data_IF_889047950410
#
_entry.id   IF_889047950410
#
_cell.length_a   1.000
_cell.length_b   1.000
_cell.length_c   1.000
_cell.angle_alpha   90.00
_cell.angle_beta   90.00
_cell.angle_gamma   90.00
#
_symmetry.space_group_name_H-M   'P 1'
#
loop_
_entity.id
_entity.type
_entity.pdbx_description
1 polymer ?
#
# COMPACT_ATOMS: atom_id res chain seq x y z
N UNK A 1 -31.58 -7.88 -39.22
CA UNK A 1 -30.26 -8.90 -40.32
C UNK A 1 -29.06 -8.83 -39.60
N UNK A 2 -28.71 -7.79 -39.19
CA UNK A 2 -27.28 -7.71 -38.15
C UNK A 2 -27.20 -8.36 -37.19
N UNK A 3 -28.51 -8.04 -36.19
CA UNK A 3 -29.12 -8.34 -34.72
C UNK A 3 -29.02 -10.32 -34.85
N UNK A 4 -29.65 -10.57 -36.08
CA UNK A 4 -30.33 -12.09 -35.77
C UNK A 4 -28.37 -12.67 -36.43
N UNK A 5 -27.84 -12.37 -37.30
CA UNK A 5 -26.44 -12.69 -37.03
C UNK A 5 -25.57 -12.74 -35.55
N UNK A 6 -25.78 -11.80 -34.90
CA UNK A 6 -24.68 -11.92 -33.64
C UNK A 6 -25.43 -12.72 -32.38
N UNK A 7 -27.02 -13.33 -32.80
CA UNK A 7 -27.39 -14.03 -31.59
C UNK A 7 -27.30 -15.55 -31.98
N UNK A 8 -27.26 -15.45 -33.80
CA UNK A 8 -26.73 -16.95 -34.11
C UNK A 8 -25.15 -17.23 -33.53
N UNK A 9 -24.48 -16.05 -33.61
CA UNK A 9 -23.14 -16.66 -33.38
C UNK A 9 -22.74 -16.56 -32.01
N UNK A 10 -23.56 -15.97 -31.28
CA UNK A 10 -23.50 -16.29 -29.60
C UNK A 10 -24.13 -17.75 -29.37
N UNK A 11 -25.13 -18.08 -29.87
CA UNK A 11 -25.60 -19.57 -29.56
C UNK A 11 -24.02 -20.39 -30.30
N UNK A 12 -23.87 -20.08 -31.04
CA UNK A 12 -22.65 -21.29 -31.51
C UNK A 12 -21.23 -20.64 -30.52
N UNK A 13 -20.90 -19.68 -30.08
CA UNK A 13 -20.02 -19.67 -28.97
C UNK A 13 -20.29 -20.52 -27.73
N UNK A 14 -21.67 -20.27 -27.20
CA UNK A 14 -21.97 -21.00 -26.13
C UNK A 14 -22.09 -22.47 -25.84
N UNK A 15 -22.63 -22.79 -27.45
CA UNK A 15 -22.07 -24.30 -27.63
C UNK A 15 -20.94 -25.08 -27.70
N UNK A 16 -20.02 -24.42 -28.20
CA UNK A 16 -18.65 -24.51 -28.56
C UNK A 16 -18.43 -24.12 -26.89
N UNK A 17 -18.04 -23.23 -26.40
CA UNK A 17 -17.90 -23.00 -24.59
C UNK A 17 -18.49 -23.79 -24.15
N UNK A 18 -19.84 -24.40 -23.96
CA UNK A 18 -20.47 -25.66 -23.55
C UNK A 18 -19.60 -27.46 -23.55
N UNK A 19 -19.22 -27.64 -25.10
CA UNK A 19 -18.34 -28.60 -25.21
C UNK A 19 -17.31 -29.04 -24.84
N UNK A 20 -16.53 -27.59 -24.40
CA UNK A 20 -14.99 -27.35 -24.23
C UNK A 20 -15.27 -27.25 -22.48
N UNK A 21 -16.17 -27.01 -22.20
CA UNK A 21 -16.30 -27.40 -20.59
C UNK A 21 -16.54 -29.19 -20.15
N UNK A 22 -17.61 -29.00 -20.97
CA UNK A 22 -18.29 -30.94 -21.11
C UNK A 22 -16.73 -32.05 -21.36
N UNK A 23 -16.48 -31.58 -21.99
CA UNK A 23 -15.18 -32.52 -22.62
C UNK A 23 -13.71 -32.34 -21.85
N UNK A 24 -13.89 -31.78 -20.74
CA UNK A 24 -12.73 -31.58 -19.67
C UNK A 24 -11.53 -31.14 -20.52
N UNK A 25 -11.41 -30.40 -21.22
CA UNK A 25 -9.99 -29.72 -22.06
C UNK A 25 -9.73 -28.45 -20.25
N UNK A 26 -9.01 -29.30 -19.00
CA UNK A 26 -8.77 -28.22 -18.32
C UNK A 26 -7.69 -27.16 -18.44
N UNK A 27 -6.73 -27.11 -19.91
CA UNK A 27 -6.11 -26.11 -20.00
C UNK A 27 -7.01 -24.48 -20.69
N UNK A 28 -7.93 -24.90 -21.02
CA UNK A 28 -8.91 -23.78 -22.04
C UNK A 28 -9.90 -23.62 -20.78
N UNK A 29 -10.35 -24.38 -20.11
CA UNK A 29 -10.80 -23.73 -18.48
C UNK A 29 -10.14 -22.84 -18.27
N UNK A 30 -9.03 -23.10 -17.37
CA UNK A 30 -7.47 -22.32 -16.73
C UNK A 30 -7.38 -21.53 -17.22
N UNK A 31 -7.61 -21.60 -18.50
CA UNK A 31 -7.08 -19.77 -19.71
C UNK A 31 -8.36 -18.93 -19.57
N UNK A 32 -9.58 -19.60 -19.07
CA UNK A 32 -10.80 -18.40 -19.09
C UNK A 32 -10.82 -17.71 -18.36
N UNK A 33 -10.39 -18.59 -16.46
CA UNK A 33 -10.47 -18.28 -15.66
C UNK A 33 -8.89 -17.34 -15.13
N UNK A 34 -8.26 -17.20 -15.88
CA UNK A 34 -7.11 -16.23 -15.99
C UNK A 34 -7.70 -15.03 -16.55
N UNK A 35 -8.49 -15.25 -17.70
CA UNK A 35 -9.21 -13.65 -18.03
C UNK A 35 -10.08 -13.60 -17.35
N UNK A 36 -10.93 -14.21 -16.78
CA UNK A 36 -11.60 -13.65 -16.02
C UNK A 36 -10.89 -12.98 -14.79
N UNK A 37 -10.05 -13.28 -14.17
CA UNK A 37 -9.44 -12.93 -12.61
C UNK A 37 -8.32 -11.46 -13.50
N UNK A 38 -7.77 -11.73 -15.03
CA UNK A 38 -7.47 -10.47 -15.13
C UNK A 38 -8.40 -9.29 -15.71
N UNK A 39 -10.02 -9.85 -16.24
CA UNK A 39 -11.06 -8.62 -16.59
C UNK A 39 -11.35 -8.02 -15.01
N UNK A 40 -11.31 -8.61 -13.88
CA UNK A 40 -11.78 -8.27 -12.50
C UNK A 40 -11.01 -7.25 -12.04
N UNK A 41 -9.18 -7.03 -12.41
CA UNK A 41 -8.31 -6.46 -12.16
C UNK A 41 -8.57 -5.47 -13.28
N UNK A 42 -8.60 -5.71 -14.43
CA UNK A 42 -8.62 -4.28 -15.29
C UNK A 42 -10.13 -3.71 -15.13
N UNK A 43 -10.79 -3.96 -14.45
CA UNK A 43 -12.16 -3.10 -14.56
C UNK A 43 -11.76 -2.46 -13.17
N UNK A 44 -11.63 -2.64 -12.38
CA UNK A 44 -10.71 -1.26 -11.49
C UNK A 44 -9.91 -0.28 -12.10
N UNK A 45 -9.13 -0.53 -12.85
CA UNK A 45 -7.95 0.41 -13.46
C UNK A 45 -8.96 1.25 -14.32
N UNK A 46 -9.38 2.49 -14.10
CA UNK A 46 -9.91 3.08 -15.24
C UNK A 46 -8.43 3.40 -16.32
N UNK A 47 -9.28 3.26 -17.27
CA UNK A 47 -8.08 3.46 -19.04
C UNK A 47 -6.71 2.70 -18.93
N UNK A 48 -7.02 1.53 -18.57
CA UNK A 48 -5.72 0.17 -18.27
C UNK A 48 -5.40 -0.11 -19.47
N UNK A 49 -4.81 -0.62 -20.40
CA UNK A 49 -4.25 -0.43 -21.66
C UNK A 49 -4.09 -2.36 -21.82
N UNK A 50 -4.28 -2.70 -22.76
CA UNK A 50 -4.28 -4.46 -22.88
C UNK A 50 -3.50 -4.89 -24.21
N UNK A 51 -2.01 -5.28 -23.77
CA UNK A 51 -1.14 -5.83 -25.37
C UNK A 51 -1.68 -6.77 -25.84
N UNK A 52 -2.88 -6.90 -27.08
CA UNK A 52 -3.12 -8.06 -27.66
C UNK A 52 -1.90 -9.24 -28.06
N UNK A 53 -0.79 -8.80 -27.65
CA UNK A 53 -0.30 -10.04 -28.04
C UNK A 53 0.12 -10.98 -26.74
N UNK A 54 -0.97 -10.83 -25.56
CA UNK A 54 -0.58 -11.31 -24.77
C UNK A 54 -1.37 -12.95 -25.17
N UNK A 55 -2.26 -12.88 -26.16
CA UNK A 55 -3.13 -14.08 -26.76
C UNK A 55 -1.63 -14.94 -27.45
N UNK A 56 -0.76 -14.44 -27.41
CA UNK A 56 0.43 -15.55 -28.06
C UNK A 56 0.40 -16.89 -27.40
N UNK A 57 0.40 -16.74 -25.82
CA UNK A 57 0.74 -18.02 -25.39
C UNK A 57 -0.48 -17.94 -24.66
N UNK A 58 -0.91 -19.72 -24.14
CA UNK A 58 -1.40 -19.46 -23.18
C UNK A 58 -1.45 -19.13 -21.76
N UNK A 59 -3.16 -18.41 -21.01
CA UNK A 59 -2.60 -17.95 -20.04
C UNK A 59 -2.80 -18.86 -18.85
N UNK A 60 -3.11 -19.92 -19.18
CA UNK A 60 -3.35 -21.39 -18.17
C UNK A 60 -1.94 -21.09 -17.79
N UNK A 61 -0.92 -20.64 -18.34
CA UNK A 61 0.75 -21.12 -18.16
C UNK A 61 1.41 -19.86 -17.20
N UNK A 62 0.34 -18.41 -17.29
CA UNK A 62 0.74 -17.35 -16.48
C UNK A 62 1.57 -17.52 -15.54
N UNK A 63 2.54 -16.65 -15.22
CA UNK A 63 3.14 -16.90 -13.63
C UNK A 63 2.53 -16.25 -12.17
N UNK A 64 1.60 -15.39 -12.56
CA UNK A 64 0.66 -14.62 -12.00
C UNK A 64 -0.42 -15.40 -11.54
N UNK A 65 -0.68 -16.33 -13.11
CA UNK A 65 -1.73 -16.82 -12.46
C UNK A 65 -1.95 -18.50 -11.79
N UNK A 66 -0.49 -18.69 -12.08
CA UNK A 66 -0.32 -20.30 -11.73
C UNK A 66 0.08 -20.22 -9.71
N UNK A 67 0.32 -19.08 -9.36
CA UNK A 67 0.60 -18.10 -8.13
C UNK A 67 -0.63 -18.63 -7.56
N UNK A 68 -0.44 -19.55 -6.32
CA UNK A 68 -2.01 -19.68 -5.60
C UNK A 68 -2.38 -18.83 -4.45
N UNK A 69 -1.75 -17.69 -4.51
CA UNK A 69 -2.03 -16.87 -3.32
C UNK A 69 -2.05 -15.70 -3.91
N UNK A 70 -3.20 -14.37 -4.20
CA UNK A 70 -3.48 -12.82 -5.03
C UNK A 70 -2.14 -12.42 -3.79
N UNK A 71 -1.57 -11.57 -4.23
CA UNK A 71 0.06 -10.73 -3.74
C UNK A 71 -0.17 -9.48 -4.42
N UNK A 72 0.40 -8.69 -4.14
CA UNK A 72 0.50 -7.27 -5.04
C UNK A 72 1.85 -7.51 -5.72
N UNK A 73 3.04 -8.62 -5.41
CA UNK A 73 3.80 -9.17 -7.00
C UNK A 73 3.31 -9.84 -7.67
N UNK A 74 2.02 -10.49 -7.63
CA UNK A 74 1.19 -11.15 -8.63
C UNK A 74 0.13 -10.35 -9.37
N UNK A 75 -0.67 -9.59 -8.73
CA UNK A 75 -1.09 -8.24 -9.08
C UNK A 75 0.25 -7.49 -10.41
N UNK A 76 1.23 -7.28 -9.65
CA UNK A 76 2.13 -6.33 -10.67
C UNK A 76 2.80 -7.28 -11.99
N UNK A 77 2.91 -8.97 -11.58
CA UNK A 77 3.24 -9.55 -13.08
C UNK A 77 2.03 -10.25 -13.73
N UNK A 78 0.82 -9.65 -13.21
CA UNK A 78 0.01 -10.04 -14.22
C UNK A 78 -0.27 -8.27 -15.07
N UNK A 79 0.06 -7.49 -14.39
CA UNK A 79 -0.02 -6.26 -15.16
C UNK A 79 0.90 -5.59 -16.27
N UNK A 80 2.19 -6.61 -15.71
CA UNK A 80 3.35 -6.27 -16.09
C UNK A 80 2.97 -7.11 -17.78
N UNK A 81 2.65 -7.99 -17.69
CA UNK A 81 2.55 -9.23 -18.65
C UNK A 81 1.24 -8.84 -19.74
N UNK A 82 0.35 -8.05 -19.10
CA UNK A 82 -1.19 -7.58 -20.00
C UNK A 82 -0.61 -6.33 -20.54
N UNK A 83 -0.09 -4.95 -19.94
CA UNK A 83 0.22 -4.02 -20.71
C UNK A 83 1.64 -4.43 -21.54
N UNK A 84 2.34 -5.09 -21.30
CA UNK A 84 3.57 -5.33 -22.50
C UNK A 84 3.22 -6.91 -23.49
N UNK A 85 2.39 -7.41 -23.45
CA UNK A 85 2.16 -8.88 -23.95
C UNK A 85 3.24 -9.51 -23.80
N UNK A 86 4.04 -9.80 -23.29
CA UNK A 86 5.21 -10.34 -22.90
C UNK A 86 5.72 -10.80 -22.03
N UNK A 87 6.13 -9.92 -21.72
CA UNK A 87 7.24 -9.90 -19.73
C UNK A 87 6.46 -10.77 -18.96
N UNK A 88 6.59 -12.12 -18.39
CA UNK A 88 5.86 -12.54 -17.67
C UNK A 88 6.80 -13.04 -16.44
N UNK A 89 6.65 -12.40 -15.55
CA UNK A 89 7.55 -12.84 -14.35
C UNK A 89 7.31 -13.08 -12.94
N UNK A 90 7.91 -13.83 -12.54
CA UNK A 90 7.74 -14.50 -11.08
C UNK A 90 6.93 -13.57 -10.16
N UNK A 91 6.05 -13.79 -9.34
CA UNK A 91 5.34 -12.59 -8.42
C UNK A 91 6.20 -12.71 -7.74
N UNK A 92 7.05 -13.95 -7.02
CA UNK A 92 8.02 -14.13 -5.99
C UNK A 92 9.10 -12.74 -5.75
N UNK A 93 9.45 -12.57 -7.36
CA UNK A 93 10.85 -11.63 -7.61
C UNK A 93 9.80 -10.12 -7.34
N UNK A 94 8.66 -9.83 -7.14
CA UNK A 94 7.98 -8.87 -7.04
C UNK A 94 7.21 -8.38 -5.62
N UNK A 95 7.52 -8.87 -4.76
CA UNK A 95 7.08 -9.15 -3.67
C UNK A 95 7.32 -7.87 -3.00
N UNK A 96 8.63 -6.91 -3.18
CA UNK A 96 8.97 -6.00 -2.66
C UNK A 96 8.79 -4.68 -3.43
N UNK A 97 7.79 -4.92 -4.15
CA UNK A 97 7.70 -3.75 -5.09
C UNK A 97 6.68 -2.83 -5.08
N UNK A 98 6.57 -1.67 -5.17
CA UNK A 98 5.26 -1.07 -4.57
C UNK A 98 4.72 -0.56 -5.65
N UNK A 99 5.42 -0.32 -7.06
CA UNK A 99 4.70 0.81 -8.30
C UNK A 99 5.56 -0.17 -8.93
N UNK A 100 4.65 0.17 -10.35
CA UNK A 100 5.21 -0.45 -12.38
C UNK A 100 4.97 0.83 -12.85
N UNK A 101 6.18 1.52 -13.59
CA UNK A 101 6.02 2.44 -14.71
C UNK A 101 6.06 1.52 -16.06
N UNK A 102 4.69 1.86 -16.70
CA UNK A 102 5.12 1.12 -18.13
C UNK A 102 4.40 2.03 -18.96
N UNK A 103 5.29 2.29 -20.36
CA UNK A 103 4.54 3.43 -20.90
C UNK A 103 4.08 4.57 -20.60
N UNK A 104 3.21 5.17 -20.51
CA UNK A 104 2.36 6.23 -19.70
C UNK A 104 1.59 5.96 -18.71
N UNK A 105 1.31 4.61 -17.89
CA UNK A 105 0.88 4.45 -17.20
C UNK A 105 1.86 4.23 -16.19
N UNK A 106 1.50 4.86 -14.96
CA UNK A 106 2.40 4.94 -13.33
C UNK A 106 0.95 3.59 -12.23
N UNK A 107 1.31 2.13 -12.43
CA UNK A 107 0.70 1.46 -11.01
C UNK A 107 1.28 1.67 -9.96
N UNK A 108 0.31 1.93 -8.72
CA UNK A 108 0.97 2.40 -7.67
C UNK A 108 0.34 1.03 -6.70
N UNK A 109 1.08 1.00 -5.45
CA UNK A 109 0.06 0.10 -4.20
C UNK A 109 -0.42 1.41 -3.74
N UNK A 110 -1.79 0.96 -3.57
CA UNK A 110 -2.86 1.36 -3.19
C UNK A 110 -2.82 2.00 -1.60
N UNK A 111 -2.05 1.36 -0.90
CA UNK A 111 -1.84 2.07 0.39
C UNK A 111 -0.70 3.17 -0.03
N UNK A 112 -0.19 3.93 -0.80
CA UNK A 112 0.64 4.81 -0.58
C UNK A 112 -0.17 6.00 -1.04
N UNK A 113 -1.87 5.82 -0.96
CA UNK A 113 -2.33 6.79 -0.78
C UNK A 113 -3.80 7.25 -0.12
N UNK A 114 -3.95 6.26 0.25
CA UNK A 114 -4.73 6.19 2.08
C UNK A 114 -4.44 6.36 3.47
N UNK A 115 -5.53 6.37 4.21
CA UNK A 115 -4.91 6.53 5.40
C UNK A 115 -4.40 5.32 5.89
N UNK A 116 -3.64 5.12 6.98
CA UNK A 116 -3.51 3.76 7.30
C UNK A 116 -4.26 2.97 8.35
N UNK A 117 -5.28 3.81 8.43
CA UNK A 117 -6.56 3.09 9.44
C UNK A 117 -7.17 2.25 8.07
N UNK A 118 -7.35 2.72 6.73
CA UNK A 118 -8.06 2.19 5.94
C UNK A 118 -7.16 1.12 5.31
N UNK A 119 -8.37 -0.11 5.06
CA UNK A 119 -7.72 -1.39 4.41
C UNK A 119 -8.31 -1.23 3.07
N UNK A 120 -7.27 -0.62 1.55
CA UNK A 120 -7.86 -0.64 0.57
C UNK A 120 -8.40 -1.73 0.10
N UNK A 121 -9.46 -1.37 -0.39
CA UNK A 121 -10.31 -3.11 -1.00
C UNK A 121 -10.05 -3.45 -2.25
N UNK A 122 -8.75 -2.37 -3.02
CA UNK A 122 -7.99 -2.94 -4.46
C UNK A 122 -6.88 -2.01 -3.63
N UNK A 123 -5.83 -3.41 -4.58
CA UNK A 123 -4.59 -3.36 -3.62
C UNK A 123 -3.47 -1.96 -4.55
N UNK A 124 -3.94 -1.97 -5.56
CA UNK A 124 -3.46 -1.12 -6.82
C UNK A 124 -3.99 0.23 -7.65
N UNK A 125 -3.42 1.03 -8.11
CA UNK A 125 -3.80 1.97 -8.43
C UNK A 125 -3.38 2.63 -9.78
N UNK A 126 -3.74 3.21 -10.91
CA UNK A 126 -3.15 3.45 -12.01
C UNK A 126 -3.17 5.04 -11.60
N UNK A 127 -2.40 5.20 -12.12
CA UNK A 127 -2.77 6.60 -13.34
C UNK A 127 -1.77 7.07 -13.79
N UNK A 128 -1.73 8.59 -14.48
CA UNK A 128 -0.84 9.06 -15.76
C UNK A 128 0.13 9.59 -15.59
N UNK A 129 1.33 8.78 -16.31
CA UNK A 129 3.14 9.32 -15.95
C UNK A 129 4.16 8.26 -16.36
N UNK A 130 5.00 8.77 -16.06
CA UNK A 130 6.31 7.94 -16.56
C UNK A 130 7.59 8.74 -15.82
N UNK A 131 8.19 7.02 -15.14
CA UNK A 131 9.63 7.64 -14.56
C UNK A 131 10.46 8.37 -15.49
N UNK A 132 10.19 8.02 -16.74
CA UNK A 132 11.12 8.31 -17.67
C UNK A 132 12.20 7.14 -18.62
N UNK A 133 11.92 5.59 -18.17
CA UNK A 133 13.10 5.11 -18.29
C UNK A 133 12.26 3.94 -19.76
N UNK A 134 13.00 3.72 -20.66
CA UNK A 134 12.42 2.57 -21.69
C UNK A 134 12.00 1.54 -20.78
N UNK A 135 10.94 0.82 -21.44
CA UNK A 135 10.50 -0.38 -20.98
C UNK A 135 9.42 -0.73 -19.80
N UNK A 136 9.65 -1.47 -18.89
CA UNK A 136 8.83 -1.55 -17.67
C UNK A 136 9.91 -1.10 -16.17
N UNK A 137 9.65 -0.83 -15.43
CA UNK A 137 10.33 -0.03 -14.46
C UNK A 137 9.59 -0.34 -13.18
N UNK A 138 10.07 -1.62 -12.48
CA UNK A 138 9.57 -1.58 -11.01
C UNK A 138 10.00 -0.76 -9.90
N UNK A 139 9.38 -0.27 -8.66
CA UNK A 139 9.85 0.90 -7.75
C UNK A 139 9.61 -0.15 -6.71
N UNK A 140 11.22 -0.55 -6.22
CA UNK A 140 11.73 -1.41 -5.05
C UNK A 140 11.44 0.21 -3.84
N UNK A 141 10.78 -0.42 -2.75
CA UNK A 141 10.77 0.72 -1.56
C UNK A 141 12.14 0.35 -0.68
N UNK A 142 13.96 1.56 -0.54
CA UNK A 142 14.40 1.72 -0.47
C UNK A 142 15.20 0.79 0.78
N UNK A 143 15.92 0.17 0.75
CA UNK A 143 16.68 -0.48 2.48
C UNK A 143 17.60 0.85 2.81
N UNK A 144 17.53 0.89 3.70
CA UNK A 144 18.32 2.04 4.88
C UNK A 144 18.04 3.39 5.66
N UNK A 145 16.38 3.53 5.67
CA UNK A 145 16.29 4.66 5.82
C UNK A 145 16.47 5.41 7.51
N UNK A 146 16.94 6.60 6.34
CA UNK A 146 17.43 7.71 7.51
C UNK A 146 16.04 8.55 7.96
N UNK A 147 16.59 9.13 9.62
CA UNK A 147 15.71 10.41 9.77
C UNK A 147 16.65 11.24 10.47
N UNK A 148 16.11 12.34 10.40
CA UNK A 148 17.13 13.42 11.11
C UNK A 148 16.78 13.31 12.54
N UNK A 149 18.58 13.12 12.76
CA UNK A 149 18.76 12.73 14.42
C UNK A 149 18.84 14.34 15.05
N UNK A 150 18.06 14.09 16.45
CA UNK A 150 18.04 14.92 17.39
C UNK A 150 19.18 15.99 17.33
N UNK A 151 19.28 17.34 16.78
CA UNK A 151 20.39 17.76 17.18
C UNK A 151 20.50 18.27 18.99
N UNK A 152 21.02 17.66 19.57
CA UNK A 152 21.85 18.01 21.21
C UNK A 152 22.52 18.83 20.72
N UNK A 153 23.51 19.57 19.78
CA UNK A 153 24.10 20.85 20.12
C UNK A 153 23.63 21.91 19.98
N UNK A 154 22.29 21.98 19.52
CA UNK A 154 20.90 23.03 19.57
C UNK A 154 20.03 22.87 21.09
N UNK A 155 19.56 24.20 21.57
CA UNK A 155 18.80 23.95 22.95
C UNK A 155 17.54 24.07 22.56
N UNK A 156 17.35 23.15 20.95
CA UNK A 156 15.85 22.95 21.07
C UNK A 156 14.95 21.79 22.04
N UNK A 157 14.51 23.08 22.69
CA UNK A 157 13.68 22.18 24.05
C UNK A 157 12.43 21.81 23.12
N UNK A 158 12.37 20.64 22.78
CA UNK A 158 10.76 19.86 22.50
C UNK A 158 10.34 20.20 23.98
N UNK A 159 9.21 20.62 23.90
CA UNK A 159 7.50 20.62 25.05
C UNK A 159 7.05 19.66 24.88
N UNK A 160 6.81 18.89 25.42
CA UNK A 160 5.77 17.76 25.44
C UNK A 160 4.35 18.24 26.71
N UNK A 161 3.28 18.68 25.71
CA UNK A 161 2.00 19.33 26.85
C UNK A 161 1.41 17.64 27.32
N UNK A 162 0.78 17.42 27.89
CA UNK A 162 -0.53 16.61 28.11
C UNK A 162 -1.56 16.92 27.27
N UNK A 163 -2.47 15.40 26.69
CA UNK A 163 -3.34 15.44 25.93
C UNK A 163 -4.58 15.82 26.82
N UNK A 164 -5.32 16.52 25.80
CA UNK A 164 -6.38 17.78 27.07
C UNK A 164 -7.65 16.96 26.21
N UNK A 165 -8.06 15.94 25.13
CA UNK A 165 -8.91 15.48 24.82
C UNK A 165 -9.08 15.95 23.19
N UNK A 166 -8.44 17.20 22.93
CA UNK A 166 -8.43 17.43 21.76
C UNK A 166 -8.14 16.94 20.08
N UNK A 167 -8.71 16.85 19.16
CA UNK A 167 -7.84 16.30 17.83
C UNK A 167 -8.22 17.32 16.82
N UNK A 168 -6.47 18.08 17.19
CA UNK A 168 -6.06 19.03 16.18
C UNK A 168 -5.24 18.44 14.90
N UNK A 169 -4.66 19.13 14.01
CA UNK A 169 -4.01 19.06 12.79
C UNK A 169 -2.58 19.76 12.79
N UNK A 170 -2.32 19.25 13.98
CA UNK A 170 -1.09 20.12 14.10
C UNK A 170 0.18 19.45 13.01
N UNK A 171 0.21 18.66 11.90
CA UNK A 171 1.18 18.04 10.86
C UNK A 171 0.63 18.56 9.50
N UNK A 172 -0.22 19.83 9.50
CA UNK A 172 -0.51 20.36 8.25
C UNK A 172 0.23 20.68 6.75
N UNK A 173 1.76 20.71 7.35
CA UNK A 173 2.78 21.30 6.75
C UNK A 173 4.02 20.19 6.37
N UNK A 174 2.85 18.83 6.27
CA UNK A 174 3.59 17.40 6.48
C UNK A 174 3.29 17.30 4.72
N UNK A 175 4.71 16.70 3.94
CA UNK A 175 4.42 16.29 2.21
C UNK A 175 5.46 15.17 2.51
N UNK A 176 5.10 14.20 1.42
CA UNK A 176 5.97 13.03 1.33
C UNK A 176 6.02 13.64 -0.37
N UNK A 177 7.47 13.15 -0.73
CA UNK A 177 8.05 12.70 -1.80
C UNK A 177 8.85 11.83 -2.21
N UNK A 178 7.99 11.00 -3.34
CA UNK A 178 8.46 10.24 -3.75
C UNK A 178 9.83 10.25 -4.64
N UNK A 179 11.47 9.86 -4.34
CA UNK A 179 13.02 9.76 -5.08
C UNK A 179 13.38 8.66 -5.31
N UNK A 180 14.08 8.71 -6.85
CA UNK A 180 14.91 7.11 -7.06
C UNK A 180 16.17 8.00 -6.31
N UNK A 181 16.30 6.31 -5.71
CA UNK A 181 17.78 6.98 -5.17
C UNK A 181 19.45 6.81 -6.45
N UNK A 182 18.73 5.98 -7.63
CA UNK A 182 19.69 5.88 -8.76
C UNK A 182 20.10 4.42 -8.73
N UNK A 183 19.42 3.23 -7.61
CA UNK A 183 19.97 2.19 -7.56
C UNK A 183 19.41 1.48 -8.62
N UNK A 184 19.69 0.71 -9.55
CA UNK A 184 19.25 0.03 -10.83
C UNK A 184 19.67 -1.34 -10.99
N UNK A 185 18.90 -2.57 -10.95
CA UNK A 185 19.08 -3.94 -11.06
C UNK A 185 17.86 -4.07 -12.23
N UNK A 186 18.99 -4.69 -13.58
CA UNK A 186 18.00 -5.28 -14.33
C UNK A 186 17.30 -6.77 -13.86
N UNK A 187 16.02 -6.89 -14.27
CA UNK A 187 15.51 -8.38 -13.92
C UNK A 187 15.56 -9.19 -15.18
N UNK A 188 15.91 -10.75 -14.26
CA UNK A 188 16.28 -11.38 -15.69
C UNK A 188 15.05 -11.84 -15.84
N UNK A 189 14.60 -11.73 -16.92
CA UNK A 189 13.08 -12.55 -17.58
C UNK A 189 13.26 -13.69 -17.82
N UNK A 190 14.57 -14.56 -17.98
CA UNK A 190 14.77 -15.74 -18.83
C UNK A 190 14.89 -15.68 -20.52
N UNK A 191 15.34 -14.92 -21.07
CA UNK A 191 14.63 -14.77 -22.72
C UNK A 191 16.39 -14.44 -23.33
N UNK A 192 16.72 -15.48 -23.68
CA UNK A 192 18.14 -15.27 -24.60
C UNK A 192 17.91 -14.72 -25.72
N UNK A 193 18.43 -13.87 -26.01
CA UNK A 193 18.29 -13.33 -27.48
C UNK A 193 18.24 -11.65 -27.71
N UNK A 194 17.46 -10.90 -26.76
CA UNK A 194 16.68 -9.56 -26.58
C UNK A 194 18.34 -8.94 -25.80
N UNK A 195 18.85 -8.22 -26.85
CA UNK A 195 19.93 -7.40 -26.83
C UNK A 195 19.35 -6.28 -25.73
N UNK A 196 18.29 -5.42 -25.72
CA UNK A 196 17.93 -4.74 -24.79
C UNK A 196 17.42 -5.21 -23.68
N UNK A 197 17.62 -5.01 -22.44
CA UNK A 197 16.89 -5.34 -20.98
C UNK A 197 15.69 -4.08 -20.64
N UNK A 198 15.04 -4.38 -20.94
CA UNK A 198 13.59 -4.04 -21.17
C UNK A 198 12.64 -4.02 -19.76
N UNK A 199 13.42 -4.61 -18.45
CA UNK A 199 13.13 -4.60 -17.42
C UNK A 199 13.85 -3.89 -16.29
N UNK A 200 13.74 -3.63 -15.39
CA UNK A 200 14.31 -2.55 -14.61
C UNK A 200 13.73 -2.69 -12.93
N UNK A 201 14.61 -3.09 -12.18
CA UNK A 201 13.93 -2.95 -10.39
C UNK A 201 14.77 -1.75 -9.90
N UNK A 202 13.78 -0.36 -9.95
CA UNK A 202 14.83 0.67 -9.54
C UNK A 202 14.24 0.94 -7.96
N UNK A 203 15.22 1.14 -7.29
CA UNK A 203 14.99 1.02 -5.63
C UNK A 203 14.81 3.28 -5.45
N UNK A 204 13.59 3.13 -4.85
CA UNK A 204 13.12 4.52 -4.45
C UNK A 204 12.50 4.58 -3.05
N UNK A 205 12.64 5.95 -2.67
CA UNK A 205 12.31 6.22 -1.26
C UNK A 205 11.52 7.13 -0.77
N UNK A 206 10.29 6.90 -0.14
CA UNK A 206 9.33 8.10 0.35
C UNK A 206 10.26 9.02 1.15
N UNK A 207 10.02 10.04 1.26
CA UNK A 207 10.70 11.44 1.78
C UNK A 207 9.64 11.97 2.61
N UNK A 208 9.54 12.14 3.88
CA UNK A 208 8.76 13.33 4.37
C UNK A 208 9.40 14.66 4.85
N UNK A 209 8.63 15.44 4.69
CA UNK A 209 9.25 17.02 4.85
C UNK A 209 7.96 17.27 5.77
N UNK A 210 8.78 18.27 6.98
CA UNK A 210 7.92 19.29 7.70
C UNK A 210 8.38 20.73 7.22
N UNK A 211 7.32 22.05 7.05
CA UNK A 211 7.98 22.85 6.46
C UNK A 211 9.00 22.94 5.43
N UNK A 212 8.89 22.09 4.33
CA UNK A 212 10.06 22.18 3.30
C UNK A 212 11.37 21.59 3.99
N UNK A 213 11.42 21.28 5.10
CA UNK A 213 12.64 20.26 5.77
C UNK A 213 12.58 18.86 5.62
N UNK A 214 13.45 18.31 5.45
CA UNK A 214 13.65 16.67 5.30
C UNK A 214 13.20 16.52 6.88
N UNK A 215 12.88 15.22 6.79
CA UNK A 215 12.86 15.03 8.38
C UNK A 215 12.57 13.12 8.63
N UNK A 216 12.59 12.50 7.84
CA UNK A 216 12.61 11.15 7.52
C UNK A 216 12.70 10.40 6.32
N UNK A 217 12.82 9.14 5.91
CA UNK A 217 12.82 8.51 4.69
C UNK A 217 11.95 7.47 5.32
N UNK A 218 11.00 6.96 4.59
CA UNK A 218 9.81 6.24 5.07
C UNK A 218 9.42 4.93 4.07
N UNK A 219 9.63 3.77 5.31
CA UNK A 219 8.42 2.40 4.47
C UNK A 219 7.52 2.86 4.63
N UNK A 220 6.63 3.32 3.71
CA UNK A 220 4.49 3.38 3.85
C UNK A 220 4.20 1.63 3.72
N UNK A 221 5.10 0.77 3.42
CA UNK A 221 4.61 -0.79 3.22
C UNK A 221 4.22 -1.45 4.95
N UNK A 222 3.23 -0.82 5.05
CA UNK A 222 2.96 -0.97 6.68
C UNK A 222 2.06 -2.65 6.35
N UNK A 223 2.89 -3.48 6.06
CA UNK A 223 2.23 -4.79 5.95
C UNK A 223 1.86 -5.40 7.26
N UNK A 224 0.56 -6.23 7.26
CA UNK A 224 0.12 -6.92 8.37
C UNK A 224 1.27 -6.95 9.72
N UNK A 225 1.08 -6.28 10.28
CA UNK A 225 1.94 -6.35 11.36
C UNK A 225 1.62 -6.58 12.68
N UNK A 226 1.77 -7.37 13.56
CA UNK A 226 0.95 -8.02 14.43
C UNK A 226 1.31 -6.63 15.62
N UNK A 227 2.01 -5.59 15.71
CA UNK A 227 2.10 -4.48 16.61
C UNK A 227 1.49 -3.35 16.18
N UNK A 228 0.80 -3.43 14.75
CA UNK A 228 -0.63 -2.49 14.48
C UNK A 228 -1.87 -2.82 14.79
N UNK A 229 -2.42 -2.10 15.88
CA UNK A 229 -4.13 -2.30 16.04
C UNK A 229 -4.59 -1.22 15.22
N UNK A 230 -5.16 -1.65 14.86
CA UNK A 230 -6.25 -0.57 13.69
C UNK A 230 -7.64 -0.32 13.71
N UNK A 231 -8.20 -0.15 15.06
CA UNK A 231 -9.53 0.29 15.99
C UNK A 231 -10.55 0.54 14.24
N UNK A 232 -11.68 0.06 14.84
CA UNK A 232 -13.22 0.00 13.90
C UNK A 232 -13.38 1.55 14.24
N UNK A 233 -13.90 2.05 13.18
CA UNK A 233 -14.28 3.41 12.74
C UNK A 233 -15.51 3.83 13.98
N UNK A 234 -15.59 5.20 14.77
CA UNK A 234 -16.63 5.21 16.10
C UNK A 234 -18.01 5.26 15.18
N UNK A 235 -18.68 4.47 15.90
CA UNK A 235 -20.35 3.92 15.68
C UNK A 235 -20.49 2.48 14.98
N UNK A 236 -18.95 1.55 14.92
CA UNK A 236 -18.92 0.68 14.66
C UNK A 236 -18.47 -0.63 15.73
N UNK A 237 -18.57 0.39 17.04
CA UNK A 237 -18.00 0.10 18.77
C UNK A 237 -19.62 0.34 19.17
N UNK A 238 -19.97 -0.46 19.75
CA UNK A 238 -20.91 -1.13 20.84
C UNK A 238 -21.23 0.24 22.10
N UNK A 239 -20.02 0.86 22.08
CA UNK A 239 -20.08 1.91 23.25
C UNK A 239 -20.66 3.00 23.15
N UNK A 240 -21.42 3.46 24.55
CA UNK A 240 -21.91 4.87 24.14
C UNK A 240 -20.90 5.90 24.00
N UNK A 241 -21.93 7.45 23.97
CA UNK A 241 -20.90 8.55 23.31
C UNK A 241 -19.87 8.95 24.78
N UNK A 242 -20.56 8.69 25.81
CA UNK A 242 -19.91 8.94 27.58
C UNK A 242 -18.19 8.13 27.87
N UNK A 243 -18.19 6.65 26.95
CA UNK A 243 -17.48 5.99 27.21
C UNK A 243 -16.35 6.13 26.06
N UNK A 244 -16.58 6.63 24.79
CA UNK A 244 -16.09 7.09 23.84
C UNK A 244 -15.34 8.10 24.12
N UNK A 245 -15.72 9.18 24.70
CA UNK A 245 -15.04 10.57 25.00
C UNK A 245 -14.14 10.18 26.15
N UNK A 246 -14.07 9.69 27.13
CA UNK A 246 -13.30 9.14 28.53
C UNK A 246 -12.13 8.79 28.55
N UNK A 247 -11.17 9.82 27.94
CA UNK A 247 -9.89 9.89 27.25
C UNK A 247 -9.01 9.83 28.78
N UNK A 248 -10.07 10.24 30.01
CA UNK A 248 -9.35 10.52 31.07
C UNK A 248 -8.54 9.20 32.12
N UNK A 249 -9.40 7.69 31.62
CA UNK A 249 -9.11 6.98 31.76
C UNK A 249 -7.44 6.60 31.76
N UNK A 250 -6.74 7.14 30.82
CA UNK A 250 -5.57 7.21 29.91
C UNK A 250 -4.32 7.90 30.50
N UNK A 251 -4.55 8.75 31.23
CA UNK A 251 -3.66 9.92 31.53
C UNK A 251 -2.53 8.83 32.73
N UNK A 252 -1.41 9.21 32.34
CA UNK A 252 -0.65 10.36 31.45
C UNK A 252 -0.25 9.97 29.91
N UNK A 253 -1.40 10.79 28.93
CA UNK A 253 -0.77 11.11 27.41
C UNK A 253 -0.49 12.23 27.08
N UNK A 254 0.53 12.43 26.27
CA UNK A 254 1.21 13.79 26.11
C UNK A 254 0.93 13.26 24.20
N UNK A 255 0.53 14.69 23.91
CA UNK A 255 0.09 15.25 22.53
C UNK A 255 1.45 15.49 22.17
N UNK A 256 1.83 14.83 20.92
CA UNK A 256 2.99 14.93 19.91
C UNK A 256 2.11 16.04 19.05
N UNK A 257 2.41 17.28 18.37
CA UNK A 257 1.90 18.05 17.91
C UNK A 257 3.33 18.08 16.47
N UNK A 258 4.17 17.94 16.87
CA UNK A 258 5.36 17.98 15.92
C UNK A 258 6.11 17.11 15.39
N UNK A 259 6.83 17.05 14.09
CA UNK A 259 7.93 16.26 14.07
C UNK A 259 9.06 16.41 14.78
N UNK A 260 9.56 17.95 15.42
CA UNK A 260 10.93 17.35 16.52
C UNK A 260 10.35 16.51 17.51
N UNK A 261 8.87 16.63 18.06
CA UNK A 261 8.69 15.47 19.34
C UNK A 261 8.52 14.43 18.95
N UNK A 262 8.11 13.80 17.61
CA UNK A 262 8.30 12.86 17.60
C UNK A 262 9.66 12.11 17.16
N UNK A 263 10.38 12.83 16.48
CA UNK A 263 12.07 12.39 16.18
C UNK A 263 12.68 12.54 17.73
N UNK A 264 11.59 13.01 18.96
CA UNK A 264 12.69 12.73 20.16
C UNK A 264 11.12 12.47 20.96
N UNK A 265 10.72 10.86 20.92
CA UNK A 265 9.58 11.23 21.50
C UNK A 265 9.56 11.20 23.15
N UNK A 266 8.19 11.17 23.92
CA UNK A 266 7.97 11.52 25.17
C UNK A 266 8.06 10.13 25.90
N UNK A 267 8.67 9.87 27.01
CA UNK A 267 8.88 8.86 27.67
C UNK A 267 7.90 7.56 28.14
N UNK A 268 6.37 8.75 28.34
CA UNK A 268 5.47 7.97 27.86
C UNK A 268 4.24 7.74 26.49
N UNK A 269 3.12 7.31 26.74
CA UNK A 269 2.48 7.26 25.57
C UNK A 269 1.98 8.46 24.43
N UNK A 270 2.84 8.78 23.57
CA UNK A 270 2.60 9.94 22.68
C UNK A 270 0.99 9.25 22.11
N UNK A 271 0.43 10.57 21.29
CA UNK A 271 -0.74 10.72 20.76
C UNK A 271 -0.70 11.50 19.55
N UNK A 272 -0.40 11.53 18.13
CA UNK A 272 0.04 12.31 17.21
C UNK A 272 -1.82 12.75 16.84
N UNK A 273 -1.84 14.10 16.95
CA UNK A 273 -2.70 14.66 16.53
C UNK A 273 -2.86 15.45 14.78
N UNK A 274 -3.32 15.16 14.20
CA UNK A 274 -3.38 15.06 12.32
C UNK A 274 -4.58 14.73 11.76
N UNK A 275 -5.92 15.42 12.50
CA UNK A 275 -7.33 15.41 11.96
C UNK A 275 -6.88 15.33 10.43
N UNK A 276 -8.34 14.86 9.54
CA UNK A 276 -8.26 15.15 8.14
C UNK A 276 -7.13 15.38 7.43
N UNK A 277 -5.70 14.93 8.06
CA UNK A 277 -4.67 14.61 7.06
C UNK A 277 -4.00 13.64 7.19
N UNK A 278 -5.07 12.43 6.31
CA UNK A 278 -4.71 11.35 6.06
C UNK A 278 -3.03 10.90 6.10
N UNK A 279 -2.37 11.46 4.95
CA UNK A 279 -1.04 11.95 4.48
C UNK A 279 -0.19 12.09 5.51
N UNK A 280 -0.20 13.14 6.66
CA UNK A 280 0.34 13.23 7.91
C UNK A 280 0.35 11.68 8.84
N UNK A 281 -0.87 11.10 9.11
CA UNK A 281 -0.96 10.07 9.68
C UNK A 281 -0.54 8.52 8.82
N UNK A 282 -0.65 8.58 7.85
CA UNK A 282 0.37 7.78 7.10
C UNK A 282 2.10 7.85 7.18
N UNK A 283 2.50 8.98 6.81
CA UNK A 283 3.68 9.26 7.28
C UNK A 283 4.53 8.79 8.95
N UNK A 284 3.44 9.39 9.63
CA UNK A 284 3.43 9.21 11.26
C UNK A 284 3.48 7.52 11.86
N UNK A 285 2.64 6.91 11.18
CA UNK A 285 2.75 5.75 11.35
C UNK A 285 3.64 4.86 10.85
N UNK A 286 3.85 5.20 9.24
CA UNK A 286 5.04 5.01 9.18
C UNK A 286 6.34 4.95 10.04
N UNK A 287 6.59 6.37 10.46
CA UNK A 287 8.05 6.62 11.03
C UNK A 287 7.63 5.94 12.30
N UNK A 288 6.51 5.61 12.60
CA UNK A 288 6.32 5.36 14.20
C UNK A 288 7.09 3.53 14.14
N UNK A 289 6.58 3.18 12.91
CA UNK A 289 6.42 1.46 13.02
C UNK A 289 8.07 1.41 12.58
N UNK A 290 8.11 1.94 11.86
CA UNK A 290 10.21 1.73 11.89
C UNK A 290 10.99 2.15 12.60
N UNK A 291 10.87 2.93 13.81
CA UNK A 291 11.56 3.38 14.85
C UNK A 291 10.75 2.72 15.90
N UNK A 292 10.15 1.86 15.68
CA UNK A 292 9.60 0.77 17.11
C UNK A 292 8.94 1.78 18.35
N UNK A 293 8.12 2.79 17.87
CA UNK A 293 7.96 4.42 19.06
C UNK A 293 6.29 3.75 19.41
N UNK A 294 6.31 3.81 20.35
CA UNK A 294 4.55 3.40 21.18
C UNK A 294 3.63 4.74 20.62
N UNK A 295 3.22 4.24 19.70
CA UNK A 295 2.17 5.45 19.51
C UNK A 295 0.89 5.22 19.29
N UNK A 296 -0.09 6.27 19.31
CA UNK A 296 -1.68 6.42 19.13
C UNK A 296 -1.86 7.62 18.28
N UNK A 297 -1.94 6.91 16.24
CA UNK A 297 -2.30 7.83 15.55
C UNK A 297 -3.95 8.53 15.61
N UNK A 298 -4.29 9.52 16.50
CA UNK A 298 -5.89 10.01 15.98
C UNK A 298 -6.43 9.84 14.43
N UNK A 299 -7.66 9.26 14.10
CA UNK A 299 -8.04 10.10 13.46
C UNK A 299 -9.10 11.28 13.41
N UNK A 300 -10.19 11.13 13.04
CA UNK A 300 -11.06 12.37 13.08
C UNK A 300 -11.95 12.15 14.59
N UNK A 301 -11.95 11.02 15.20
CA UNK A 301 -12.96 10.19 15.83
C UNK A 301 -12.68 8.69 16.45
N UNK A 302 -12.58 9.01 17.74
CA UNK A 302 -11.87 8.03 18.57
C UNK A 302 -13.20 7.34 19.80
N UNK A 303 -12.74 5.89 19.72
CA UNK A 303 -13.39 5.67 20.84
C UNK A 303 -12.47 5.22 22.40
N UNK A 304 -12.24 6.16 22.63
CA UNK A 304 -11.13 5.74 23.90
C UNK A 304 -11.65 4.45 24.84
N UNK A 305 -13.31 3.73 24.97
CA UNK A 305 -13.30 2.69 25.46
C UNK A 305 -12.66 1.39 24.60
N UNK A 306 -12.63 1.14 23.40
CA UNK A 306 -11.48 0.51 22.54
C UNK A 306 -10.19 0.80 22.47
N UNK A 307 -9.52 1.81 22.36
CA UNK A 307 -8.47 2.16 22.89
C UNK A 307 -8.06 1.64 24.21
N UNK A 308 -8.80 1.31 24.77
CA UNK A 308 -8.47 1.23 26.49
C UNK A 308 -8.31 -0.74 26.76
N UNK A 309 -9.13 -1.41 25.59
CA UNK A 309 -9.32 -2.52 26.07
C UNK A 309 -8.08 -2.89 24.79
N UNK A 310 -7.60 -2.71 24.01
CA UNK A 310 -6.59 -2.52 22.89
C UNK A 310 -5.40 -2.97 23.91
N UNK A 311 -4.91 -1.59 24.31
CA UNK A 311 -4.18 -1.46 25.59
C UNK A 311 -3.91 -2.59 26.33
N UNK A 312 -5.04 -2.71 27.53
CA UNK A 312 -5.07 -3.83 28.39
C UNK A 312 -4.92 -5.64 27.81
N UNK A 313 -5.26 -5.34 26.30
CA UNK A 313 -4.91 -6.61 25.47
C UNK A 313 -3.38 -6.64 25.24
N UNK A 314 -2.55 -5.83 24.51
CA UNK A 314 -1.67 -5.51 23.81
C UNK A 314 -0.19 -5.95 24.97
N UNK A 315 -0.60 -5.22 26.20
CA UNK A 315 0.56 -4.90 27.23
C UNK A 315 0.47 -6.21 27.98
N UNK A 316 -0.25 -7.46 27.78
CA UNK A 316 -0.02 -8.43 28.06
C UNK A 316 0.64 -9.72 27.36
N UNK A 317 0.59 -9.51 26.20
CA UNK A 317 1.40 -10.46 25.18
C UNK A 317 2.63 -10.08 24.30
N UNK A 318 2.80 -8.88 23.85
CA UNK A 318 3.57 -7.96 22.99
C UNK A 318 5.01 -7.03 22.81
N UNK A 319 4.92 -6.75 24.35
CA UNK A 319 5.83 -5.38 24.83
C UNK A 319 5.29 -4.38 24.39
N UNK A 320 6.33 -3.38 24.54
CA UNK A 320 6.00 -1.49 24.54
C UNK A 320 6.00 -1.21 23.19
N UNK A 321 6.14 -1.78 22.20
CA UNK A 321 6.67 -1.50 20.84
C UNK A 321 4.76 -1.82 19.85
N UNK A 322 3.89 -0.87 20.31
CA UNK A 322 2.78 -1.06 19.54
C UNK A 322 2.19 0.52 19.17
N UNK A 323 1.97 0.04 17.95
CA UNK A 323 1.26 1.89 16.68
C UNK A 323 -0.93 0.83 16.84
N UNK A 324 -1.58 2.08 17.76
CA UNK A 324 -3.02 2.15 17.74
C UNK A 324 -3.07 3.06 16.26
N UNK A 325 -3.73 2.62 15.53
CA UNK A 325 -4.50 3.39 14.15
C UNK A 325 -5.71 3.93 14.90
N UNK A 326 -6.53 5.21 15.13
CA UNK A 326 -7.82 5.15 15.87
C UNK A 326 -8.68 5.96 14.29
#
# INVERSE_FOLDING_TARGET
MIALEQQAEREVLMSRLRDVWNNGDLDCCASLHAFASAAAIFETLPEATISLSVMKQPLSEAKWFTHRDPTLGSLFSCLALFETGSIDIQPDDLKEVMAMSAGNSLFMAEYIFNDPRDDPGIPVRRTIGSIGKPGVSFLLSAQGLDSLSPDYSTWKSVQYAPFDGSIENNFDHTTLHLTLTGDEQPLNIGQTGYHDKEVFLLEAVVRAYDKSRWVADLDLNLRPNPLVHKLLATGECAHDEHERDDYAAFQPLTSIDSWDELLDPPPNTGIVRARANWLARQAVAAFALQQSIPLIVASESICWRCVAQVMNFGLVLDGPNWLIIC
#
